data_IF_353538989927
#
_entry.id   IF_353538989927
#
_cell.length_a   1.000
_cell.length_b   1.000
_cell.length_c   1.000
_cell.angle_alpha   90.00
_cell.angle_beta   90.00
_cell.angle_gamma   90.00
#
_symmetry.space_group_name_H-M   'P 1'
#
loop_
_entity.id
_entity.type
_entity.pdbx_description
1 polymer ?
#
# COMPACT_ATOMS: atom_id res chain seq x y z
N UNK A 1 3.38 76.65 -10.10
CA UNK A 1 3.08 75.38 -11.11
C UNK A 1 3.18 73.96 -9.83
N UNK A 2 2.24 74.19 -9.25
CA UNK A 2 2.27 72.32 -8.45
C UNK A 2 1.89 71.35 -9.15
N UNK A 3 2.60 70.59 -9.11
CA UNK A 3 2.40 69.08 -9.60
C UNK A 3 1.83 67.98 -8.53
N UNK A 4 0.19 67.77 -8.85
CA UNK A 4 -0.51 67.08 -7.99
C UNK A 4 0.09 66.03 -8.00
N UNK A 5 0.56 65.16 -6.98
CA UNK A 5 0.81 64.12 -6.39
C UNK A 5 -0.74 62.86 -6.22
N UNK A 6 -0.72 61.93 -7.40
CA UNK A 6 -1.95 61.20 -7.11
C UNK A 6 -1.40 59.81 -5.53
N UNK A 7 -2.31 60.06 -5.22
CA UNK A 7 -1.74 59.07 -4.24
C UNK A 7 -2.61 57.40 -4.75
N UNK A 8 -1.32 56.89 -4.87
CA UNK A 8 -1.49 55.30 -4.21
C UNK A 8 -2.33 54.21 -4.84
N UNK A 9 -2.49 53.62 -5.67
CA UNK A 9 -3.35 52.00 -5.60
C UNK A 9 -2.06 51.27 -4.70
N UNK A 10 -3.44 51.25 -3.32
CA UNK A 10 -2.64 50.49 -1.94
C UNK A 10 -3.52 48.61 -3.09
N UNK A 11 -2.72 47.92 -3.67
CA UNK A 11 -2.67 46.74 -3.76
C UNK A 11 -3.68 46.01 -2.37
N UNK A 12 -4.49 46.15 -2.20
CA UNK A 12 -5.03 44.96 -1.36
C UNK A 12 -4.72 43.49 -1.49
N UNK A 13 -3.53 43.33 -1.08
CA UNK A 13 -2.97 41.76 -1.28
C UNK A 13 -3.84 41.20 0.00
N UNK A 14 -4.51 40.16 -1.20
CA UNK A 14 -5.28 39.12 -0.79
C UNK A 14 -4.84 38.10 0.30
N UNK A 15 -5.28 38.99 1.75
CA UNK A 15 -5.15 37.86 2.82
C UNK A 15 -6.29 36.64 2.61
N UNK A 16 -5.67 36.13 1.56
CA UNK A 16 -6.50 34.52 1.65
C UNK A 16 -5.76 33.71 2.65
N UNK A 17 -6.03 33.66 4.04
CA UNK A 17 -5.48 32.93 5.37
C UNK A 17 -5.23 31.37 4.37
N UNK A 18 -3.78 31.46 4.08
CA UNK A 18 -2.88 30.49 4.48
C UNK A 18 -3.27 29.05 4.62
N UNK A 19 -4.06 28.39 3.88
CA UNK A 19 -4.74 27.15 4.90
C UNK A 19 -3.26 25.74 4.92
N UNK A 20 -3.32 25.67 5.61
CA UNK A 20 -2.16 24.93 5.72
C UNK A 20 -3.07 23.63 6.06
N UNK A 21 -2.32 22.14 5.54
CA UNK A 21 -2.75 20.89 5.18
C UNK A 21 -2.43 20.36 6.97
N UNK A 22 -3.03 19.66 7.45
CA UNK A 22 -2.78 18.73 8.49
C UNK A 22 -2.10 17.19 8.25
N UNK A 23 -1.30 17.16 8.96
CA UNK A 23 -0.41 15.87 8.93
C UNK A 23 -0.94 14.77 10.18
N UNK A 24 -1.28 13.96 10.03
CA UNK A 24 -1.86 13.22 10.88
C UNK A 24 -1.38 11.36 11.04
N UNK A 25 -1.20 10.93 12.11
CA UNK A 25 -1.15 9.43 12.04
C UNK A 25 -2.43 9.35 12.17
N UNK A 26 -2.84 7.57 11.13
CA UNK A 26 -3.42 6.80 11.63
C UNK A 26 -3.91 5.75 12.78
N UNK A 27 -4.48 5.40 13.67
CA UNK A 27 -4.88 4.24 14.46
C UNK A 27 -4.78 3.44 13.44
N UNK A 28 -4.26 2.19 14.44
CA UNK A 28 -4.48 0.79 14.12
C UNK A 28 -5.59 0.08 13.24
N UNK A 29 -6.90 0.87 13.90
CA UNK A 29 -7.97 0.33 13.47
C UNK A 29 -8.24 0.94 11.72
N UNK A 30 -7.80 2.59 11.68
CA UNK A 30 -8.03 2.91 10.63
C UNK A 30 -7.09 2.37 9.68
N UNK A 31 -6.47 2.36 10.03
CA UNK A 31 -4.91 1.48 8.94
C UNK A 31 -5.30 0.04 8.48
N UNK A 32 -5.99 -0.70 9.89
CA UNK A 32 -6.41 -2.31 8.97
C UNK A 32 -7.35 -1.82 7.54
N UNK A 33 -8.45 -0.85 8.19
CA UNK A 33 -9.41 -0.33 7.28
C UNK A 33 -9.09 -0.15 6.22
N UNK A 34 -7.99 1.08 6.19
CA UNK A 34 -7.30 1.24 4.77
C UNK A 34 -7.09 -0.15 3.78
N UNK A 35 -6.53 -1.21 4.55
CA UNK A 35 -5.43 -2.48 4.23
C UNK A 35 -6.87 -3.11 3.31
N UNK A 36 -8.07 -3.41 4.08
CA UNK A 36 -9.22 -3.92 4.17
C UNK A 36 -10.00 -3.71 2.90
N UNK A 37 -10.22 -2.11 2.41
CA UNK A 37 -10.90 -1.48 1.19
C UNK A 37 -10.10 -1.69 -0.03
N UNK A 38 -8.98 -1.78 0.25
CA UNK A 38 -7.71 -1.77 -1.54
C UNK A 38 -7.83 -3.00 -1.78
N UNK A 39 -7.31 -3.45 -2.82
CA UNK A 39 -6.78 -4.85 -3.06
C UNK A 39 -5.70 -4.30 -4.25
N UNK A 40 -5.41 -3.82 -4.57
CA UNK A 40 -3.95 -3.42 -5.10
C UNK A 40 -2.97 -2.47 -4.56
N UNK A 41 -1.72 -2.71 -3.84
CA UNK A 41 -0.87 -1.92 -3.38
C UNK A 41 0.98 -2.48 -3.94
N UNK A 42 1.61 -1.84 -3.18
CA UNK A 42 3.42 -1.72 -3.70
C UNK A 42 3.92 -2.78 -2.47
N UNK A 43 4.38 -3.87 -2.96
CA UNK A 43 5.92 -4.22 -2.16
C UNK A 43 6.93 -4.26 -2.85
N UNK A 44 8.05 -3.79 -1.82
CA UNK A 44 9.45 -3.35 -1.50
C UNK A 44 10.23 -3.84 -1.00
N UNK A 45 11.34 -4.86 -1.85
CA UNK A 45 12.17 -5.71 -1.08
C UNK A 45 13.90 -5.53 -1.27
N UNK A 46 14.91 -5.32 -0.72
CA UNK A 46 15.77 -5.30 -1.61
C UNK A 46 17.14 -6.77 -1.65
N UNK A 47 17.26 -6.52 -2.99
CA UNK A 47 17.73 -7.76 -3.48
C UNK A 47 19.38 -6.92 -4.17
N UNK A 48 20.13 -7.56 -3.34
CA UNK A 48 21.99 -7.06 -4.14
C UNK A 48 21.90 -5.14 -3.47
N UNK A 49 21.54 -4.74 -2.72
CA UNK A 49 21.77 -3.60 -2.11
C UNK A 49 20.75 -2.61 -3.66
N UNK A 50 20.17 -3.20 -3.85
CA UNK A 50 18.75 -2.34 -4.48
C UNK A 50 17.50 -2.73 -4.10
N UNK A 51 16.90 -1.68 -3.86
CA UNK A 51 15.42 -1.72 -3.80
C UNK A 51 14.77 -1.56 -4.82
N UNK A 52 13.75 -2.84 -5.02
CA UNK A 52 12.56 -2.90 -5.93
C UNK A 52 11.53 -2.47 -5.16
N UNK A 53 10.47 -2.40 -6.38
CA UNK A 53 8.89 -1.75 -5.80
C UNK A 53 8.07 -2.14 -7.00
N UNK A 54 7.35 -3.44 -6.40
CA UNK A 54 5.72 -3.82 -7.25
C UNK A 54 4.69 -3.68 -6.93
N UNK A 55 3.88 -3.61 -7.90
CA UNK A 55 2.62 -3.28 -7.71
C UNK A 55 1.91 -4.76 -7.58
N UNK A 56 0.98 -5.10 -7.01
CA UNK A 56 0.65 -6.56 -6.20
C UNK A 56 -0.97 -6.69 -5.92
N UNK A 57 -1.63 -8.00 -6.59
CA UNK A 57 -3.25 -7.80 -6.00
C UNK A 57 -3.02 -8.46 -4.28
N UNK A 58 -3.97 -8.01 -4.25
CA UNK A 58 -3.65 -8.92 -2.37
C UNK A 58 -5.22 -8.77 -1.69
N UNK A 59 -5.33 -9.44 -0.65
CA UNK A 59 -6.63 -9.57 0.49
C UNK A 59 -5.78 -9.40 1.61
N UNK A 60 -6.81 -8.11 2.54
CA UNK A 60 -6.21 -8.21 3.56
C UNK A 60 -7.42 -9.32 4.85
N UNK A 61 -7.09 -10.32 5.66
CA UNK A 61 -7.61 -10.86 6.50
C UNK A 61 -6.91 -11.02 7.45
N UNK A 62 -7.25 -9.99 8.76
CA UNK A 62 -7.31 -10.05 9.98
C UNK A 62 -5.81 -9.33 10.23
N UNK A 63 -4.94 -10.56 10.36
CA UNK A 63 -3.05 -9.55 10.26
C UNK A 63 -2.48 -9.90 9.47
N UNK A 64 -3.44 -10.60 8.27
CA UNK A 64 -2.39 -10.85 7.37
C UNK A 64 -2.82 -10.36 5.82
N UNK A 65 -1.59 -10.10 5.21
CA UNK A 65 -1.84 -9.81 3.98
C UNK A 65 -1.73 -11.05 2.78
N UNK A 66 -2.37 -11.35 2.09
CA UNK A 66 -2.37 -13.07 1.18
C UNK A 66 -2.13 -12.24 -0.31
N UNK A 67 -1.53 -12.65 -1.17
CA UNK A 67 -0.92 -12.57 -2.56
C UNK A 67 -0.38 -13.48 -3.43
N UNK A 68 -0.08 -12.85 -4.25
CA UNK A 68 0.26 -14.47 -5.60
C UNK A 68 1.70 -13.57 -6.18
N UNK A 69 2.83 -14.45 -6.92
CA UNK A 69 3.68 -14.24 -7.48
C UNK A 69 4.14 -14.94 -8.49
N UNK A 70 4.87 -14.66 -9.07
CA UNK A 70 5.44 -15.62 -10.19
C UNK A 70 7.02 -16.00 -9.73
N UNK A 71 7.41 -17.49 -10.06
CA UNK A 71 9.12 -17.61 -9.95
C UNK A 71 9.74 -16.82 -10.90
N UNK A 72 10.89 -15.89 -10.37
CA UNK A 72 11.94 -14.99 -10.74
C UNK A 72 12.70 -14.64 -9.95
N UNK A 73 13.41 -13.56 -9.98
CA UNK A 73 14.76 -12.87 -8.96
C UNK A 73 14.05 -12.68 -7.78
N UNK A 74 12.91 -12.05 -7.66
CA UNK A 74 12.03 -11.71 -6.82
C UNK A 74 11.69 -12.87 -5.97
N UNK A 75 11.17 -14.11 -6.39
CA UNK A 75 11.34 -15.19 -5.73
C UNK A 75 12.23 -16.26 -4.67
N UNK A 76 13.08 -15.98 -5.57
CA UNK A 76 14.60 -16.34 -4.87
C UNK A 76 15.10 -15.31 -3.74
N UNK A 77 15.09 -14.22 -3.81
CA UNK A 77 15.39 -12.81 -2.96
C UNK A 77 14.34 -13.35 -1.62
N UNK A 78 13.20 -13.09 -1.93
CA UNK A 78 12.27 -13.35 -0.68
C UNK A 78 12.35 -14.87 -0.20
N UNK A 79 12.86 -15.59 -0.75
CA UNK A 79 13.10 -16.75 0.02
C UNK A 79 14.34 -16.94 0.81
N UNK A 80 15.02 -15.93 0.55
CA UNK A 80 16.25 -15.96 1.77
C UNK A 80 16.29 -14.72 2.46
N UNK A 81 15.62 -13.57 1.75
CA UNK A 81 15.61 -12.57 2.26
C UNK A 81 13.96 -12.07 2.16
N UNK A 82 13.37 -12.49 3.62
CA UNK A 82 11.69 -12.93 3.83
C UNK A 82 11.34 -11.41 4.13
N UNK A 83 11.84 -10.50 4.45
CA UNK A 83 12.06 -8.71 5.05
C UNK A 83 11.34 -7.98 4.05
N UNK A 84 10.73 -7.85 4.05
CA UNK A 84 9.90 -6.74 2.84
C UNK A 84 8.88 -5.42 3.43
N UNK A 85 8.69 -4.63 2.89
CA UNK A 85 7.52 -3.66 3.03
C UNK A 85 6.48 -3.56 1.86
N UNK A 86 5.12 -3.48 2.96
CA UNK A 86 4.15 -3.03 1.72
C UNK A 86 3.43 -1.78 2.14
N UNK A 87 3.01 -1.40 1.22
CA UNK A 87 2.46 0.20 0.80
C UNK A 87 1.23 -0.10 0.43
N UNK A 88 -0.38 0.42 0.95
CA UNK A 88 -1.78 1.30 0.03
C UNK A 88 -1.77 2.43 0.08
N UNK A 89 -2.21 3.07 -0.40
CA UNK A 89 -2.41 4.34 -0.74
C UNK A 89 -3.90 4.72 -0.96
N UNK A 90 -4.58 5.48 -0.99
CA UNK A 90 -5.97 6.59 -1.11
C UNK A 90 -5.63 7.56 -1.41
N UNK A 91 -5.18 8.52 -2.64
CA UNK A 91 -5.16 10.01 -2.73
C UNK A 91 -6.40 10.32 -3.62
N UNK A 92 -6.94 11.36 -2.36
CA UNK A 92 -8.00 12.04 -3.03
C UNK A 92 -7.69 13.17 -3.81
N UNK A 93 -6.73 13.96 -3.12
CA UNK A 93 -6.06 15.71 -3.84
C UNK A 93 -4.62 15.64 -2.64
N UNK A 94 -3.94 16.75 -3.58
CA UNK A 94 -2.53 16.96 -2.95
C UNK A 94 -2.11 16.62 -1.27
N UNK A 95 -3.54 17.48 -0.75
CA UNK A 95 -3.76 17.43 0.36
C UNK A 95 -4.51 17.05 1.37
N UNK A 96 -4.93 15.64 0.42
CA UNK A 96 -6.31 14.54 1.36
C UNK A 96 -6.03 13.15 0.80
N UNK A 97 -4.83 12.26 1.59
CA UNK A 97 -4.64 11.48 1.32
C UNK A 97 -4.46 10.12 2.72
N UNK A 98 -4.91 8.94 2.48
CA UNK A 98 -4.29 8.37 3.27
C UNK A 98 -3.12 6.97 2.67
N UNK A 99 -2.48 6.68 3.96
CA UNK A 99 -1.08 6.05 3.26
C UNK A 99 -0.86 4.37 4.22
N UNK A 100 -1.01 3.55 4.45
CA UNK A 100 -0.32 2.25 5.05
C UNK A 100 0.97 1.79 4.66
N UNK A 101 1.56 1.83 5.32
CA UNK A 101 2.83 1.02 5.57
C UNK A 101 2.91 0.17 6.41
N UNK A 102 3.07 -1.58 6.03
CA UNK A 102 3.42 -2.61 6.79
C UNK A 102 4.79 -2.97 6.65
N UNK A 103 5.35 -3.33 7.65
CA UNK A 103 6.90 -3.84 7.58
C UNK A 103 6.77 -5.60 7.89
N UNK A 104 7.14 -6.90 7.66
CA UNK A 104 7.37 -7.91 8.46
C UNK A 104 8.13 -9.06 7.35
N UNK A 105 8.17 -10.09 7.44
CA UNK A 105 8.30 -11.20 6.79
C UNK A 105 7.26 -11.70 6.18
N UNK A 106 7.33 -11.86 4.34
CA UNK A 106 6.65 -12.45 3.97
C UNK A 106 7.14 -14.09 3.72
N UNK A 107 5.97 -14.91 3.91
CA UNK A 107 5.86 -16.41 4.03
C UNK A 107 5.16 -17.14 3.01
N UNK A 108 5.43 -17.45 2.71
CA UNK A 108 5.52 -18.65 1.06
C UNK A 108 4.57 -19.36 1.20
N UNK A 109 3.88 -20.05 0.66
CA UNK A 109 2.45 -20.86 1.29
C UNK A 109 2.71 -21.97 0.39
N UNK A 110 3.19 -23.21 0.71
CA UNK A 110 2.85 -24.25 -0.23
C UNK A 110 2.10 -25.72 0.51
N UNK A 111 0.79 -26.45 -0.06
CA UNK A 111 0.37 -26.65 0.73
C UNK A 111 0.79 -28.59 0.84
N UNK A 112 2.25 -28.55 1.04
CA UNK A 112 2.63 -29.90 1.37
C UNK A 112 4.17 -29.62 2.49
N UNK A 113 4.27 -28.22 2.15
CA UNK A 113 5.28 -27.64 3.12
C UNK A 113 5.11 -26.59 3.65
N UNK A 114 4.94 -26.18 5.29
CA UNK A 114 4.19 -25.27 5.96
C UNK A 114 2.76 -25.51 6.80
N UNK A 115 1.87 -24.88 6.51
CA UNK A 115 0.79 -24.58 7.17
C UNK A 115 -0.46 -25.13 5.93
N UNK A 116 -0.99 -26.13 5.80
CA UNK A 116 -1.86 -26.30 5.03
C UNK A 116 -2.81 -25.63 4.93
N UNK A 117 -3.53 -24.78 6.32
CA UNK A 117 -4.74 -24.23 6.66
C UNK A 117 -4.49 -23.09 5.84
N UNK A 118 -3.30 -22.58 6.35
CA UNK A 118 -2.90 -21.05 5.80
C UNK A 118 -2.87 -20.86 4.29
N UNK A 119 -2.65 -22.10 3.48
CA UNK A 119 -2.36 -22.45 1.88
C UNK A 119 -3.85 -22.25 1.55
N UNK A 120 -4.60 -22.82 2.13
CA UNK A 120 -6.71 -23.22 1.95
C UNK A 120 -6.83 -22.03 2.30
N UNK A 121 -6.65 -21.07 3.25
CA UNK A 121 -7.12 -19.72 3.54
C UNK A 121 -7.16 -18.50 2.14
N UNK A 122 -5.37 -18.80 2.48
CA UNK A 122 -4.79 -17.77 1.27
C UNK A 122 -5.17 -18.26 -0.15
N UNK A 123 -5.37 -19.15 -1.00
CA UNK A 123 -6.50 -19.78 -1.68
C UNK A 123 -8.23 -19.53 -2.02
N UNK A 124 -8.40 -19.62 -1.01
CA UNK A 124 -9.66 -19.00 -0.88
C UNK A 124 -10.30 -17.53 -0.83
N UNK A 125 -9.42 -16.79 -0.35
CA UNK A 125 -9.51 -15.36 -0.61
C UNK A 125 -8.89 -14.60 -2.07
N UNK A 126 -7.72 -15.59 -2.64
CA UNK A 126 -7.57 -14.99 -3.82
C UNK A 126 -8.49 -15.33 -4.80
N UNK A 127 -9.14 -16.34 -4.80
CA UNK A 127 -10.17 -17.10 -5.55
C UNK A 127 -11.52 -15.80 -5.03
N UNK A 128 -11.38 -15.42 -4.09
CA UNK A 128 -12.75 -14.54 -3.71
C UNK A 128 -12.79 -13.13 -4.63
N UNK A 129 -10.71 -12.56 -4.67
CA UNK A 129 -10.94 -11.53 -5.75
C UNK A 129 -10.74 -11.52 -7.26
N UNK A 130 -10.46 -13.03 -7.44
CA UNK A 130 -9.99 -13.71 -9.03
C UNK A 130 -10.75 -14.81 -9.01
N UNK A 131 -11.57 -15.08 -9.20
CA UNK A 131 -12.34 -16.71 -9.20
C UNK A 131 -11.88 -17.38 -9.92
N UNK A 132 -10.73 -17.58 -11.30
CA UNK A 132 -10.22 -17.85 -11.93
C UNK A 132 -8.99 -18.51 -11.16
N UNK A 133 -8.36 -18.42 -10.27
CA UNK A 133 -7.00 -18.52 -9.61
C UNK A 133 -6.45 -19.58 -9.49
N UNK A 134 -5.76 -20.15 -10.09
CA UNK A 134 -5.00 -21.46 -9.85
C UNK A 134 -5.98 -22.79 -10.88
N UNK A 135 -6.63 -22.02 -11.79
CA UNK A 135 -7.28 -22.93 -12.55
C UNK A 135 -7.01 -22.79 -14.19
N UNK A 136 -7.52 -23.85 -15.10
CA UNK A 136 -7.30 -23.01 -16.25
C UNK A 136 -7.45 -22.32 -16.78
N UNK A 137 -8.57 -21.37 -16.46
CA UNK A 137 -9.43 -19.91 -16.59
C UNK A 137 -8.54 -18.92 -15.66
N UNK A 138 -7.45 -18.79 -15.50
CA UNK A 138 -6.06 -17.86 -14.22
C UNK A 138 -6.09 -17.17 -15.39
N UNK A 139 -6.38 -15.60 -15.43
CA UNK A 139 -6.55 -14.53 -15.71
C UNK A 139 -3.80 -14.12 -15.82
N UNK A 140 -3.83 -14.53 -14.63
CA UNK A 140 -2.56 -14.44 -14.57
C UNK A 140 -1.42 -16.01 -14.07
N UNK A 141 -1.52 -16.95 -14.81
CA UNK A 141 -1.07 -18.15 -15.01
C UNK A 141 0.11 -18.63 -14.41
N UNK A 142 1.25 -17.13 -14.53
CA UNK A 142 2.53 -17.16 -14.52
C UNK A 142 2.08 -16.52 -12.73
N UNK A 143 1.62 -16.00 -12.41
CA UNK A 143 1.19 -16.29 -10.79
C UNK A 143 1.04 -16.90 -10.16
N UNK A 144 2.11 -18.18 -9.84
CA UNK A 144 1.53 -19.18 -9.21
C UNK A 144 1.84 -19.40 -7.74
N UNK A 145 2.79 -18.14 -7.76
CA UNK A 145 3.12 -18.80 -5.97
C UNK A 145 2.13 -17.65 -5.14
N UNK A 146 1.39 -18.71 -3.81
CA UNK A 146 0.64 -18.17 -2.40
C UNK A 146 1.79 -17.50 -1.57
N UNK A 147 1.69 -16.80 -0.93
CA UNK A 147 2.10 -15.79 -0.33
C UNK A 147 1.21 -14.94 1.08
N UNK A 148 2.15 -15.21 1.75
CA UNK A 148 1.29 -14.05 3.04
C UNK A 148 2.30 -13.55 3.45
N UNK A 149 1.73 -12.28 3.91
CA UNK A 149 2.68 -11.10 5.17
C UNK A 149 1.89 -10.77 6.41
N UNK A 150 2.88 -11.16 7.86
CA UNK A 150 2.28 -10.33 8.52
C UNK A 150 2.20 -9.41 8.38
N UNK A 151 0.98 -8.43 8.88
CA UNK A 151 1.23 -6.88 9.99
C UNK A 151 1.59 -6.38 11.01
N UNK A 152 3.10 -7.33 10.78
CA UNK A 152 3.99 -6.86 12.38
C UNK A 152 3.93 -5.46 12.67
N UNK A 153 4.26 -4.56 11.97
CA UNK A 153 4.69 -3.52 11.84
C UNK A 153 3.80 -2.65 10.65
N UNK A 154 3.15 -1.63 11.79
CA UNK A 154 1.66 -0.92 10.86
C UNK A 154 1.66 0.46 11.55
N UNK A 155 2.13 1.22 10.17
CA UNK A 155 2.40 2.81 10.16
C UNK A 155 0.97 3.09 9.21
N UNK A 156 0.25 4.05 9.74
CA UNK A 156 -0.22 4.71 8.53
C UNK A 156 -0.48 6.28 9.26
N UNK A 157 -0.55 7.15 8.26
CA UNK A 157 -0.64 8.51 7.91
C UNK A 157 -1.56 9.37 6.81
N UNK A 158 -1.65 10.48 7.11
CA UNK A 158 -2.79 10.56 6.44
C UNK A 158 -2.02 12.07 6.31
N UNK A 159 -2.99 12.94 5.35
CA UNK A 159 -2.64 14.75 5.12
C UNK A 159 -4.35 14.93 5.06
N UNK A 160 -4.33 16.29 5.36
CA UNK A 160 -6.04 16.71 5.34
C UNK A 160 -5.60 18.41 5.36
N UNK A 161 -6.92 18.73 4.43
CA UNK A 161 -6.98 20.36 4.03
C UNK A 161 -7.35 20.55 5.31
N UNK A 162 -6.50 21.84 5.25
CA UNK A 162 -6.69 22.91 6.49
C UNK A 162 -8.49 23.38 6.54
N UNK A 163 -8.62 24.07 7.66
CA UNK A 163 -10.08 24.88 7.66
C UNK A 163 -9.86 26.30 6.92
#
# INVERSE_FOLDING_TARGET
MSKKEDPAHASAADDQARVFPKFLELTADESRALLARHNVGRIAFSMNDRIDIQPIHYVFDGDWLYGRTSHGSKFATLARHSWCAFEVDEARDLFDWDSVVVKGHMELLDPELGSPDAYTRGLELMRSLVSGTFTEGDPAPHRSILFRLRASELTGRAARPGP
#
